data_IF_884132086390
#
_entry.id   IF_884132086390
#
_cell.length_a   1.000
_cell.length_b   1.000
_cell.length_c   1.000
_cell.angle_alpha   90.00
_cell.angle_beta   90.00
_cell.angle_gamma   90.00
#
_symmetry.space_group_name_H-M   'P 1'
#
loop_
_entity.id
_entity.type
_entity.pdbx_description
1 polymer ?
#
# COMPACT_ATOMS: atom_id res chain seq x y z
N UNK A 1 -48.30 46.04 -14.28
CA UNK A 1 -48.59 45.48 -12.92
C UNK A 1 -49.38 44.17 -12.63
N UNK A 2 -48.48 42.93 -12.38
CA UNK A 2 -48.98 42.21 -11.95
C UNK A 2 -48.72 41.28 -11.26
N UNK A 3 -50.20 40.85 -10.11
CA UNK A 3 -50.03 40.26 -8.81
C UNK A 3 -49.31 39.07 -8.48
N UNK A 4 -48.40 39.34 -7.47
CA UNK A 4 -48.17 38.02 -6.81
C UNK A 4 -49.09 37.38 -6.13
N UNK A 5 -48.95 36.10 -6.33
CA UNK A 5 -49.83 34.68 -5.65
C UNK A 5 -48.40 33.87 -4.75
N UNK A 6 -48.17 33.98 -3.45
CA UNK A 6 -48.27 33.31 -2.78
C UNK A 6 -49.07 32.20 -2.41
N UNK A 7 -48.99 30.75 -2.28
CA UNK A 7 -49.65 29.93 -2.01
C UNK A 7 -48.55 29.18 -0.89
N UNK A 8 -48.80 29.31 0.53
CA UNK A 8 -48.03 28.54 1.56
C UNK A 8 -48.82 27.12 1.74
N UNK A 9 -48.07 26.23 2.21
CA UNK A 9 -48.80 25.10 2.17
C UNK A 9 -48.14 24.40 3.44
N UNK A 10 -49.04 24.04 4.23
CA UNK A 10 -48.43 23.79 5.82
C UNK A 10 -49.31 22.36 5.47
N UNK A 11 -48.50 21.29 5.69
CA UNK A 11 -49.40 20.34 5.89
C UNK A 11 -48.55 19.07 6.30
N UNK A 12 -48.98 18.35 7.67
CA UNK A 12 -48.34 17.60 9.03
C UNK A 12 -48.06 16.25 8.67
N UNK A 13 -46.76 16.00 9.75
CA UNK A 13 -46.86 14.78 10.02
C UNK A 13 -47.24 13.21 9.13
N UNK A 14 -46.72 12.63 8.67
CA UNK A 14 -47.50 10.93 8.96
C UNK A 14 -46.21 10.24 9.15
N UNK A 15 -46.35 9.53 10.62
CA UNK A 15 -45.26 8.30 10.72
C UNK A 15 -45.72 7.30 10.06
N UNK A 16 -44.76 6.59 8.71
CA UNK A 16 -45.08 5.66 8.20
C UNK A 16 -44.08 4.24 8.72
N UNK A 17 -43.81 3.64 9.63
CA UNK A 17 -43.37 2.21 10.25
C UNK A 17 -43.46 1.36 9.07
N UNK A 18 -42.48 1.18 7.75
CA UNK A 18 -42.52 0.21 7.11
C UNK A 18 -40.50 0.32 7.15
N UNK A 19 -40.14 -0.77 7.16
CA UNK A 19 -40.21 -2.31 6.50
C UNK A 19 -39.45 -2.73 5.46
N UNK A 20 -38.72 -3.42 5.37
CA UNK A 20 -37.11 -3.82 4.99
C UNK A 20 -36.27 -3.12 4.07
N UNK A 21 -34.89 -3.61 4.08
CA UNK A 21 -34.49 -4.70 4.18
C UNK A 21 -32.85 -4.97 4.96
N UNK A 22 -32.73 -5.70 5.46
CA UNK A 22 -31.38 -5.77 5.48
C UNK A 22 -30.92 -6.57 5.06
N UNK A 23 -29.72 -5.93 3.75
CA UNK A 23 -29.50 -6.52 2.73
C UNK A 23 -27.84 -7.61 3.43
N UNK A 24 -28.64 -8.71 3.73
CA UNK A 24 -27.84 -9.81 4.09
C UNK A 24 -26.48 -10.28 3.29
N UNK A 25 -25.71 -9.28 3.47
CA UNK A 25 -24.19 -9.99 3.09
C UNK A 25 -24.27 -11.01 3.81
N UNK A 26 -24.56 -12.30 3.24
CA UNK A 26 -23.78 -14.01 3.70
C UNK A 26 -22.75 -13.67 4.16
N UNK A 27 -22.61 -13.53 5.27
CA UNK A 27 -21.25 -14.02 6.40
C UNK A 27 -20.63 -15.11 5.91
N UNK A 28 -20.18 -15.88 4.82
CA UNK A 28 -19.67 -17.38 4.83
C UNK A 28 -18.95 -17.37 6.49
N UNK A 29 -19.88 -18.15 7.07
CA UNK A 29 -19.45 -18.49 8.36
C UNK A 29 -18.31 -18.92 9.36
N UNK A 30 -17.14 -18.95 7.65
CA UNK A 30 -15.67 -19.47 7.92
C UNK A 30 -15.08 -19.29 7.29
N UNK A 31 -14.70 -17.72 6.62
CA UNK A 31 -13.89 -17.67 6.03
C UNK A 31 -13.25 -16.81 6.62
N UNK A 32 -11.84 -17.19 7.03
CA UNK A 32 -11.16 -16.98 8.52
C UNK A 32 -10.88 -15.38 7.82
N UNK A 33 -11.55 -14.36 9.20
CA UNK A 33 -11.67 -12.40 8.84
C UNK A 33 -9.68 -12.59 9.13
N UNK A 34 -9.91 -12.28 7.39
CA UNK A 34 -8.35 -11.70 7.51
C UNK A 34 -7.42 -10.72 8.56
N UNK A 35 -6.41 -11.38 9.67
CA UNK A 35 -6.18 -10.70 10.73
C UNK A 35 -5.54 -9.31 9.95
N UNK A 36 -5.68 -8.76 10.79
CA UNK A 36 -5.06 -7.69 10.74
C UNK A 36 -3.76 -6.65 10.61
N UNK A 37 -2.80 -6.93 9.66
CA UNK A 37 -1.28 -6.54 10.19
C UNK A 37 -1.32 -5.57 10.62
N UNK A 38 -0.92 -5.62 12.22
CA UNK A 38 -0.99 -4.62 12.37
C UNK A 38 0.11 -3.28 11.96
N UNK A 39 -0.05 -2.24 11.24
CA UNK A 39 0.54 -1.23 10.88
C UNK A 39 1.64 -1.06 12.56
N UNK A 40 2.65 -1.36 11.50
CA UNK A 40 4.21 -0.88 11.97
C UNK A 40 3.59 -0.05 13.25
N UNK A 41 3.85 0.00 14.66
CA UNK A 41 3.72 1.15 15.22
C UNK A 41 4.92 2.17 15.02
N UNK A 42 4.53 3.40 14.81
CA UNK A 42 5.69 4.20 14.23
C UNK A 42 7.13 3.95 14.22
N UNK A 43 7.86 3.74 13.11
CA UNK A 43 8.82 2.19 13.61
C UNK A 43 10.20 2.67 13.77
N UNK A 44 10.75 1.58 14.79
CA UNK A 44 12.19 1.69 14.06
C UNK A 44 12.68 0.57 12.86
N UNK A 45 14.05 0.70 12.70
CA UNK A 45 13.99 -0.51 11.07
C UNK A 45 13.97 -1.41 11.57
N UNK A 46 13.80 -2.13 12.81
CA UNK A 46 14.06 -3.39 13.04
C UNK A 46 12.01 -3.72 13.25
N UNK A 47 11.67 -2.76 13.60
CA UNK A 47 10.04 -2.66 13.48
C UNK A 47 9.49 -2.96 11.53
N UNK A 48 10.10 -2.24 11.20
CA UNK A 48 9.63 -1.93 9.50
C UNK A 48 10.06 -3.20 9.17
N UNK A 49 11.20 -3.75 9.37
CA UNK A 49 11.51 -5.17 8.63
C UNK A 49 10.53 -6.36 9.10
N UNK A 50 9.98 -6.25 10.28
CA UNK A 50 9.48 -7.00 10.47
C UNK A 50 8.06 -7.32 10.20
N UNK A 51 7.29 -6.31 9.92
CA UNK A 51 6.07 -5.61 9.08
C UNK A 51 6.48 -6.41 7.49
N UNK A 52 7.90 -6.25 7.06
CA UNK A 52 7.81 -6.81 5.78
C UNK A 52 7.85 -8.23 5.66
N UNK A 53 8.97 -8.66 6.98
CA UNK A 53 8.67 -10.35 6.97
C UNK A 53 7.59 -10.75 7.05
N UNK A 54 6.41 -9.94 7.99
CA UNK A 54 4.87 -10.63 8.12
C UNK A 54 4.07 -10.59 6.72
N UNK A 55 4.30 -9.70 5.83
CA UNK A 55 3.64 -8.95 4.74
C UNK A 55 4.41 -9.84 4.14
N UNK A 56 5.28 -10.54 3.81
CA UNK A 56 6.06 -11.55 2.76
C UNK A 56 5.85 -12.95 3.35
N UNK A 57 5.99 -13.33 4.52
CA UNK A 57 5.01 -15.18 4.78
C UNK A 57 3.28 -15.29 4.65
N UNK A 58 3.11 -13.75 4.60
CA UNK A 58 1.71 -14.18 4.26
C UNK A 58 1.46 -14.29 2.65
N UNK A 59 2.01 -14.25 1.62
CA UNK A 59 1.65 -13.56 0.63
C UNK A 59 2.57 -14.18 -0.75
N UNK A 60 3.42 -15.62 0.06
CA UNK A 60 4.29 -16.47 -0.41
C UNK A 60 4.26 -17.55 -0.09
N UNK A 61 4.23 -18.66 -1.05
CA UNK A 61 3.80 -20.35 -0.18
C UNK A 61 5.09 -20.68 0.05
N UNK A 62 4.96 -22.10 0.90
CA UNK A 62 6.25 -22.99 0.94
C UNK A 62 6.86 -22.92 -0.03
N UNK A 63 7.05 -22.92 -1.19
CA UNK A 63 8.05 -23.00 -2.56
C UNK A 63 8.43 -21.81 -3.20
N UNK A 64 8.03 -20.96 -2.06
CA UNK A 64 8.32 -19.73 -2.78
C UNK A 64 7.83 -18.60 -3.76
N UNK A 65 6.74 -19.21 -4.34
CA UNK A 65 5.85 -18.54 -5.45
C UNK A 65 4.68 -17.96 -4.32
N UNK A 66 4.65 -16.14 -5.02
CA UNK A 66 4.35 -15.16 -4.50
C UNK A 66 2.70 -15.62 -5.22
N UNK A 67 1.72 -15.67 -4.27
CA UNK A 67 0.43 -15.64 -3.53
C UNK A 67 -0.31 -14.89 -4.96
N UNK A 68 -0.95 -14.58 -5.95
CA UNK A 68 -1.39 -13.22 -6.23
C UNK A 68 -2.78 -13.26 -6.36
N UNK A 69 -3.58 -12.19 -6.29
CA UNK A 69 -4.73 -12.31 -6.93
C UNK A 69 -5.06 -12.35 -8.08
N UNK A 70 -6.25 -12.82 -8.36
CA UNK A 70 -6.55 -13.23 -9.97
C UNK A 70 -7.21 -12.24 -9.98
N UNK A 71 -7.55 -12.12 -11.23
CA UNK A 71 -8.24 -10.68 -12.17
C UNK A 71 -9.94 -11.04 -11.74
N UNK A 72 -10.29 -12.17 -11.66
CA UNK A 72 -11.67 -12.77 -11.19
C UNK A 72 -11.71 -12.39 -9.34
N UNK A 73 -11.04 -12.15 -8.81
CA UNK A 73 -10.76 -12.10 -7.32
C UNK A 73 -10.74 -10.54 -7.04
N UNK A 74 -10.24 -9.88 -7.99
CA UNK A 74 -10.36 -8.31 -8.03
C UNK A 74 -11.69 -7.60 -7.11
N UNK A 75 -11.73 -6.78 -6.34
CA UNK A 75 -12.47 -5.95 -5.95
C UNK A 75 -12.83 -5.11 -6.89
N UNK A 76 -14.40 -5.07 -7.01
CA UNK A 76 -14.41 -3.76 -8.02
C UNK A 76 -15.41 -2.73 -7.80
N UNK A 77 -15.20 -2.40 -6.21
CA UNK A 77 -15.64 -1.29 -4.95
C UNK A 77 -15.31 -1.29 -4.15
N UNK A 78 -15.80 0.41 -3.19
CA UNK A 78 -14.87 -0.18 -2.54
C UNK A 78 -13.96 1.03 -2.10
N UNK A 79 -12.85 1.19 -0.90
CA UNK A 79 -11.96 1.18 -0.98
C UNK A 79 -10.94 0.54 0.13
N UNK A 80 -9.67 0.47 0.26
CA UNK A 80 -8.80 -0.09 0.75
C UNK A 80 -7.67 -0.05 1.12
N UNK A 81 -7.12 0.65 2.49
CA UNK A 81 -6.10 1.52 3.05
C UNK A 81 -4.94 -0.18 3.66
N UNK A 82 -3.65 0.45 3.21
CA UNK A 82 -2.93 -1.01 3.43
C UNK A 82 -1.61 0.08 3.87
N UNK A 83 -0.78 -1.07 4.95
CA UNK A 83 0.32 -0.55 5.43
C UNK A 83 1.27 -1.60 5.69
N UNK A 84 2.58 -0.95 5.51
CA UNK A 84 3.62 -1.55 5.67
C UNK A 84 5.00 -1.13 5.24
N UNK A 85 5.59 -1.61 4.46
CA UNK A 85 7.41 -1.06 4.10
C UNK A 85 7.56 -0.83 2.74
N UNK A 86 8.55 0.38 2.58
CA UNK A 86 8.98 0.64 1.51
C UNK A 86 10.76 0.26 1.53
N UNK A 87 11.55 -0.21 1.17
CA UNK A 87 12.56 -0.88 1.04
C UNK A 87 13.41 -0.26 -0.06
N UNK A 88 14.72 0.26 0.21
CA UNK A 88 15.20 1.05 -0.71
C UNK A 88 17.10 0.53 -0.22
N UNK A 89 17.34 -0.69 -1.44
CA UNK A 89 18.87 -0.64 -1.10
C UNK A 89 20.12 -0.45 -2.01
N UNK A 90 21.42 -0.84 -1.30
CA UNK A 90 22.50 -0.82 -2.54
C UNK A 90 22.60 -1.68 -3.21
N UNK A 91 21.91 -2.76 -3.09
CA UNK A 91 22.23 -4.02 -4.04
C UNK A 91 20.92 -4.96 -4.35
N UNK A 92 20.99 -5.78 -5.01
CA UNK A 92 19.59 -6.59 -5.15
C UNK A 92 19.40 -7.47 -4.04
N UNK A 93 18.02 -7.08 -3.64
CA UNK A 93 17.09 -7.78 -3.03
C UNK A 93 16.35 -9.36 -2.95
N UNK A 94 16.91 -9.90 -3.31
CA UNK A 94 16.13 -11.15 -4.06
C UNK A 94 15.57 -12.11 -2.64
N UNK A 95 14.03 -12.37 -2.74
CA UNK A 95 13.82 -13.55 -1.81
C UNK A 95 13.98 -14.72 -1.82
N UNK A 96 14.50 -14.82 -0.39
CA UNK A 96 15.22 -16.32 0.02
C UNK A 96 13.86 -17.61 0.23
N UNK A 97 13.59 -18.57 0.10
CA UNK A 97 12.95 -19.31 1.09
C UNK A 97 13.75 -19.98 2.40
N UNK A 98 13.77 -19.97 3.37
CA UNK A 98 14.25 -20.63 3.92
C UNK A 98 13.72 -21.59 5.23
N UNK A 99 13.86 -23.06 5.07
CA UNK A 99 13.08 -24.07 6.04
C UNK A 99 14.09 -24.24 7.20
N UNK A 100 13.62 -24.19 8.45
CA UNK A 100 14.28 -24.95 9.32
C UNK A 100 13.24 -25.29 10.50
N UNK A 101 13.76 -26.67 10.94
CA UNK A 101 12.95 -27.45 11.96
C UNK A 101 11.49 -27.64 10.94
N UNK A 102 11.38 -27.97 9.84
CA UNK A 102 10.21 -27.76 9.04
C UNK A 102 9.21 -26.66 9.14
N UNK A 103 10.15 -25.37 9.92
CA UNK A 103 9.24 -24.10 9.27
C UNK A 103 10.23 -23.19 8.56
N UNK A 104 9.14 -22.91 7.30
CA UNK A 104 9.57 -22.30 6.41
C UNK A 104 9.23 -21.04 6.75
N UNK A 105 10.21 -19.87 6.17
CA UNK A 105 10.19 -18.75 6.12
C UNK A 105 10.72 -17.71 5.21
N UNK A 106 10.28 -17.02 4.73
CA UNK A 106 10.18 -15.71 3.69
C UNK A 106 11.20 -14.80 3.87
N UNK A 107 12.22 -14.66 3.24
CA UNK A 107 13.08 -13.35 4.22
C UNK A 107 13.63 -12.46 2.72
N UNK A 108 14.32 -11.67 3.00
CA UNK A 108 14.70 -10.52 1.44
C UNK A 108 16.40 -10.28 2.51
N UNK A 109 17.36 -9.87 2.03
CA UNK A 109 18.55 -8.94 2.53
C UNK A 109 18.16 -7.90 3.21
N UNK A 110 18.39 -7.41 4.17
CA UNK A 110 18.10 -5.98 4.97
C UNK A 110 18.24 -4.80 3.97
N UNK A 111 17.40 -3.58 3.64
CA UNK A 111 17.41 -2.76 3.09
C UNK A 111 18.77 -1.06 3.48
N UNK A 112 19.20 -0.99 3.27
CA UNK A 112 20.19 0.14 3.55
C UNK A 112 19.00 0.98 3.96
N UNK A 113 18.16 1.50 3.43
CA UNK A 113 16.95 2.29 4.28
C UNK A 113 15.28 1.70 3.91
N UNK A 114 15.08 1.92 4.96
CA UNK A 114 13.58 1.20 5.46
C UNK A 114 12.33 2.83 5.44
N UNK A 115 11.41 2.37 5.13
CA UNK A 115 10.67 4.11 5.57
C UNK A 115 9.09 3.14 5.47
N UNK A 116 8.00 3.61 5.91
CA UNK A 116 6.98 3.26 6.43
C UNK A 116 6.09 3.14 5.23
N UNK A 117 5.45 2.66 4.32
CA UNK A 117 4.66 2.48 3.37
C UNK A 117 2.95 2.69 3.64
N UNK A 118 2.59 3.76 3.58
CA UNK A 118 1.19 3.65 3.13
C UNK A 118 0.50 3.39 1.90
N UNK A 119 -0.62 2.92 1.37
CA UNK A 119 -1.05 2.47 0.01
C UNK A 119 -2.75 2.85 -0.03
N UNK A 120 -3.53 3.03 -0.81
CA UNK A 120 -5.09 3.57 -0.88
C UNK A 120 -5.22 2.65 -2.13
N UNK A 121 -5.84 1.61 -1.94
CA UNK A 121 -6.26 0.90 -3.23
C UNK A 121 -7.98 1.73 -3.33
N UNK A 122 -8.43 2.58 -4.33
CA UNK A 122 -9.92 3.14 -4.46
C UNK A 122 -10.45 1.72 -6.19
N UNK A 123 -10.87 1.03 -5.38
CA UNK A 123 -11.27 -0.27 -6.60
C UNK A 123 -12.50 0.47 -6.99
N UNK A 124 -13.52 1.01 -6.77
CA UNK A 124 -14.33 2.12 -7.49
C UNK A 124 -14.10 3.32 -8.41
N UNK A 125 -13.22 3.88 -7.93
CA UNK A 125 -12.12 4.44 -8.92
C UNK A 125 -11.81 4.04 -9.88
N UNK A 126 -10.97 2.47 -9.49
CA UNK A 126 -9.85 2.08 -10.20
C UNK A 126 -8.47 2.82 -10.13
N UNK A 127 -8.14 2.66 -8.66
CA UNK A 127 -7.30 3.57 -8.85
C UNK A 127 -6.13 3.36 -7.43
N UNK A 128 -5.09 3.46 -7.63
CA UNK A 128 -3.81 2.93 -6.52
C UNK A 128 -3.15 3.91 -6.20
N UNK A 129 -3.19 4.69 -4.54
CA UNK A 129 -2.28 6.27 -4.28
C UNK A 129 -2.02 5.68 -2.97
N UNK A 130 -0.71 6.69 -2.53
CA UNK A 130 -0.05 6.48 -1.08
C UNK A 130 0.76 7.50 -0.57
N UNK A 131 1.61 7.26 0.61
CA UNK A 131 2.76 7.97 0.57
C UNK A 131 4.06 7.38 1.01
N UNK A 132 5.34 7.19 0.94
CA UNK A 132 6.17 6.74 1.98
C UNK A 132 7.00 7.70 2.72
N UNK A 133 7.01 7.45 4.22
CA UNK A 133 7.79 8.53 4.91
C UNK A 133 8.07 8.06 6.73
N UNK A 134 8.49 8.53 7.13
CA UNK A 134 9.60 7.66 8.37
C UNK A 134 10.91 7.03 7.66
N UNK A 135 11.10 7.49 7.28
CA UNK A 135 12.75 7.07 6.55
C UNK A 135 13.81 6.49 7.61
N UNK A 136 14.40 5.57 7.50
CA UNK A 136 15.20 4.89 8.57
C UNK A 136 15.97 3.93 8.17
N UNK A 137 17.55 4.59 8.56
CA UNK A 137 18.82 3.87 8.17
C UNK A 137 18.58 2.36 8.99
N UNK A 138 20.02 1.72 8.93
CA UNK A 138 20.00 0.27 9.35
C UNK A 138 20.58 0.36 11.28
N UNK A 139 21.43 1.69 11.16
CA UNK A 139 21.46 1.96 12.32
C UNK A 139 20.22 2.59 13.59
N UNK A 140 19.02 2.82 12.81
CA UNK A 140 17.68 3.08 12.67
C UNK A 140 17.81 4.66 13.28
N UNK A 141 18.72 5.19 12.65
CA UNK A 141 18.56 6.80 12.66
C UNK A 141 17.40 6.99 11.93
N UNK A 142 16.72 8.28 12.36
CA UNK A 142 15.59 8.93 11.48
C UNK A 142 16.44 9.72 10.47
N UNK A 143 16.29 9.35 8.75
CA UNK A 143 16.21 10.28 8.26
C UNK A 143 15.39 11.23 7.82
N UNK A 144 15.26 12.41 7.21
CA UNK A 144 14.62 13.57 6.31
C UNK A 144 14.04 12.47 5.07
N UNK A 145 12.66 12.73 4.84
CA UNK A 145 12.78 12.86 3.45
C UNK A 145 10.86 12.20 3.88
N UNK A 146 9.85 12.29 2.54
CA UNK A 146 9.18 12.16 2.14
C UNK A 146 8.33 12.17 1.15
N UNK A 147 7.84 10.35 0.19
CA UNK A 147 7.18 10.30 -1.38
C UNK A 147 5.93 10.17 -0.97
N UNK A 148 5.02 10.83 -2.78
CA UNK A 148 3.83 10.97 -2.29
C UNK A 148 3.66 9.90 -3.93
N UNK A 149 2.82 9.15 -3.38
CA UNK A 149 2.56 8.12 -4.93
C UNK A 149 1.55 8.18 -5.42
N UNK A 150 1.61 8.95 -6.50
CA UNK A 150 0.20 9.63 -7.28
C UNK A 150 -0.54 8.57 -7.74
N UNK A 151 -1.73 8.63 -7.79
CA UNK A 151 -3.07 7.40 -8.42
C UNK A 151 -2.21 6.92 -9.97
N UNK A 152 -2.77 5.72 -9.52
CA UNK A 152 -1.99 4.88 -10.26
C UNK A 152 -3.29 4.01 -10.93
N UNK A 153 -3.52 3.79 -12.82
CA UNK A 153 -5.05 3.43 -12.34
C UNK A 153 -4.45 1.52 -12.62
N UNK A 154 -5.77 1.03 -12.11
CA UNK A 154 -6.12 -0.59 -11.84
C UNK A 154 -6.27 -0.86 -13.00
N UNK A 155 -5.30 -2.09 -13.77
CA UNK A 155 -5.64 -2.67 -15.08
C UNK A 155 -5.75 -4.36 -14.38
N UNK A 156 -6.98 -5.09 -14.30
CA UNK A 156 -6.65 -6.38 -13.96
C UNK A 156 -6.19 -6.54 -12.57
N UNK A 157 -5.32 -7.39 -12.19
CA UNK A 157 -4.35 -7.66 -10.78
C UNK A 157 -3.36 -6.61 -10.65
N UNK A 158 -3.50 -5.45 -11.73
CA UNK A 158 -2.02 -4.52 -11.43
C UNK A 158 -2.43 -3.40 -11.23
N UNK A 159 -1.66 -2.24 -10.91
CA UNK A 159 -1.79 -1.49 -11.32
C UNK A 159 -0.39 -0.47 -12.22
N UNK A 160 -0.89 0.74 -13.02
CA UNK A 160 -0.16 0.74 -14.16
C UNK A 160 1.14 1.96 -13.48
N UNK A 161 2.13 2.10 -14.29
CA UNK A 161 3.10 3.13 -14.28
C UNK A 161 2.65 3.86 -14.16
N UNK A 162 2.80 4.94 -13.06
CA UNK A 162 2.66 6.39 -12.67
C UNK A 162 3.31 7.07 -11.90
N UNK A 163 3.85 8.52 -11.86
CA UNK A 163 4.67 9.21 -10.92
C UNK A 163 4.50 9.25 -10.02
N UNK A 164 5.69 9.66 -8.90
CA UNK A 164 5.71 9.88 -7.64
C UNK A 164 6.43 11.22 -7.66
N UNK A 165 6.21 12.00 -6.00
CA UNK A 165 6.78 13.06 -6.18
C UNK A 165 7.56 13.37 -4.66
N UNK A 166 8.38 13.90 -4.19
CA UNK A 166 8.46 14.20 -2.61
C UNK A 166 10.29 14.23 -2.74
N UNK A 167 11.10 13.88 -2.01
CA UNK A 167 11.95 14.26 -0.93
C UNK A 167 12.68 12.78 -0.61
N UNK A 168 13.87 12.81 -0.94
CA UNK A 168 14.94 11.35 -0.51
C UNK A 168 15.39 11.83 0.43
N UNK A 169 16.37 11.10 1.27
CA UNK A 169 17.23 10.75 1.68
C UNK A 169 19.05 10.85 1.57
N UNK A 170 19.86 11.66 0.79
CA UNK A 170 20.87 11.82 0.46
C UNK A 170 21.84 12.19 1.67
N UNK A 171 22.80 10.89 2.05
CA UNK A 171 23.77 11.68 3.22
C UNK A 171 23.08 12.03 4.64
N UNK A 172 21.62 11.90 4.64
CA UNK A 172 21.40 12.35 5.71
C UNK A 172 20.64 13.88 5.55
N UNK A 173 20.46 14.28 4.49
CA UNK A 173 19.68 15.57 3.89
C UNK A 173 19.02 14.95 2.82
N UNK A 174 17.72 15.78 3.06
CA UNK A 174 16.55 15.44 1.96
C UNK A 174 16.67 15.81 0.82
N UNK A 175 16.80 15.20 -0.18
CA UNK A 175 16.98 15.72 -2.03
C UNK A 175 16.03 15.80 -2.45
N UNK A 176 15.53 16.44 -3.45
CA UNK A 176 14.41 16.48 -4.49
C UNK A 176 14.48 15.36 -5.47
N UNK A 177 13.68 14.45 -5.53
CA UNK A 177 14.00 13.67 -6.42
C UNK A 177 13.26 13.75 -8.34
N UNK A 178 13.83 13.52 -9.09
CA UNK A 178 13.44 13.44 -10.29
C UNK A 178 13.30 11.99 -11.20
N UNK A 179 12.69 12.09 -12.76
CA UNK A 179 12.65 10.91 -13.23
C UNK A 179 11.37 9.56 -12.81
N UNK A 180 10.25 10.00 -12.27
CA UNK A 180 9.72 9.64 -10.70
C UNK A 180 8.61 8.23 -11.15
N UNK A 181 8.80 7.19 -11.04
CA UNK A 181 7.82 6.13 -11.48
C UNK A 181 7.43 4.98 -10.47
N UNK A 182 6.45 4.84 -10.04
CA UNK A 182 6.54 3.16 -9.46
C UNK A 182 4.62 2.90 -10.29
N UNK A 183 5.00 1.67 -9.73
CA UNK A 183 4.04 0.43 -10.61
C UNK A 183 3.58 -0.88 -9.60
N UNK A 184 2.81 -1.93 -9.44
CA UNK A 184 2.76 -3.47 -9.01
C UNK A 184 1.51 -3.91 -9.46
N UNK A 185 1.45 -5.29 -7.95
CA UNK A 185 0.39 -5.95 -8.46
C UNK A 185 0.09 -6.07 -6.93
N UNK A 186 -1.52 -6.44 -6.62
CA UNK A 186 -2.33 -7.05 -5.94
C UNK A 186 -1.87 -8.95 -5.56
N UNK A 187 -1.92 -8.85 -4.05
CA UNK A 187 -1.10 -10.06 -3.74
C UNK A 187 -2.50 -10.70 -2.54
N UNK A 188 -2.85 -12.05 -2.40
CA UNK A 188 -3.60 -12.37 -1.88
C UNK A 188 -5.24 -12.51 -2.40
N UNK A 189 -6.28 -13.43 -1.85
CA UNK A 189 -7.29 -13.37 -2.13
C UNK A 189 -8.07 -11.89 -1.25
N UNK A 190 -8.98 -11.16 -2.35
CA UNK A 190 -9.66 -10.14 -2.49
C UNK A 190 -8.46 -8.77 -2.51
N UNK A 191 -7.43 -9.04 -3.04
CA UNK A 191 -6.52 -7.85 -3.13
C UNK A 191 -5.76 -7.68 -1.89
N UNK A 192 -5.60 -8.50 -0.92
CA UNK A 192 -5.33 -8.84 0.53
C UNK A 192 -3.83 -8.04 0.89
N UNK A 193 -3.11 -7.89 -0.21
CA UNK A 193 -1.90 -6.79 0.03
C UNK A 193 -1.15 -6.46 -1.56
N UNK A 194 -0.48 -5.74 -1.16
CA UNK A 194 0.52 -5.43 -2.73
C UNK A 194 1.85 -4.83 -2.76
N UNK A 195 2.71 -6.05 -3.72
CA UNK A 195 4.05 -5.69 -4.07
C UNK A 195 4.12 -4.31 -4.89
N UNK A 196 4.83 -3.25 -4.98
CA UNK A 196 5.06 -2.65 -5.51
C UNK A 196 6.37 -2.35 -5.92
N UNK A 197 7.24 -1.86 -6.81
CA UNK A 197 8.59 -1.02 -7.34
C UNK A 197 8.19 0.25 -7.68
N UNK A 198 9.35 0.90 -7.35
CA UNK A 198 9.72 2.45 -6.94
C UNK A 198 11.13 2.34 -7.85
N UNK A 199 10.81 3.71 -8.61
CA UNK A 199 12.29 4.25 -9.29
C UNK A 199 12.09 5.81 -9.24
N UNK A 200 13.05 6.00 -8.98
CA UNK A 200 13.72 7.50 -9.27
C UNK A 200 14.87 8.01 -9.11
N UNK A 201 15.28 8.82 -10.11
CA UNK A 201 16.75 9.84 -9.69
C UNK A 201 17.05 10.84 -8.48
N UNK A 202 17.85 10.35 -7.72
CA UNK A 202 18.47 11.28 -6.65
C UNK A 202 19.24 11.78 -7.00
N UNK A 203 20.11 13.29 -6.50
CA UNK A 203 21.07 13.57 -6.64
C UNK A 203 22.61 12.89 -5.78
N UNK A 204 23.86 12.67 -6.59
CA UNK A 204 24.76 12.30 -5.77
C UNK A 204 25.26 13.54 -5.36
N UNK A 205 26.33 13.18 -3.81
CA UNK A 205 26.80 14.40 -3.26
C UNK A 205 28.00 14.43 -4.09
N UNK A 206 28.89 13.73 -5.03
CA UNK A 206 30.06 14.37 -5.81
C UNK A 206 29.36 15.03 -7.51
N UNK A 207 28.08 15.11 -7.40
CA UNK A 207 27.29 15.75 -8.67
C UNK A 207 26.90 14.70 -9.40
N UNK A 208 25.87 14.84 -9.87
CA UNK A 208 25.01 14.36 -10.94
C UNK A 208 23.83 13.28 -10.63
N UNK A 209 23.46 12.46 -10.96
CA UNK A 209 22.24 11.44 -10.31
C UNK A 209 22.49 9.79 -10.20
N UNK A 210 21.99 9.34 -8.91
CA UNK A 210 21.87 8.18 -9.44
C UNK A 210 20.31 7.55 -9.38
N UNK A 211 20.30 6.76 -9.99
CA UNK A 211 18.85 5.69 -10.05
C UNK A 211 18.61 4.86 -8.49
N UNK A 212 17.66 5.18 -8.27
CA UNK A 212 17.28 4.33 -7.01
C UNK A 212 16.22 3.74 -7.46
N UNK A 213 16.13 1.83 -7.31
CA UNK A 213 14.90 1.37 -7.33
C UNK A 213 14.87 0.93 -5.91
N UNK A 214 13.06 1.20 -5.52
CA UNK A 214 13.10 0.25 -4.26
C UNK A 214 12.08 -0.77 -4.41
N UNK A 215 11.28 -1.36 -3.48
CA UNK A 215 10.20 -2.12 -3.29
C UNK A 215 9.41 -1.87 -2.16
N UNK A 216 8.02 -1.84 -2.52
CA UNK A 216 7.07 -1.64 -1.39
C UNK A 216 6.09 -2.88 -1.34
N UNK A 217 5.97 -3.19 0.26
CA UNK A 217 5.36 -4.22 0.39
C UNK A 217 4.00 -3.83 2.02
N UNK A 218 3.01 -4.33 1.10
CA UNK A 218 1.85 -3.57 1.85
C UNK A 218 0.54 -4.64 2.28
N UNK A 219 0.30 -4.93 3.46
CA UNK A 219 -0.67 -5.44 3.69
C UNK A 219 -2.43 -4.99 4.47
N UNK A 220 -3.27 -6.25 4.10
CA UNK A 220 -4.33 -5.62 4.99
C UNK A 220 -4.82 -6.54 5.83
#
# INVERSE_FOLDING_TARGET
>A
MSVKFVLTLTTLIGLAACGGGGGGGVAVPNSPQPTLIPLAAEGSYDGLRNTEATVLNRFYNVNGNQIRTRVAEMPTLGSVTYAGMAAFPTRNRTTTVITTNNNTTIRRPAPQIAARATMVADFANGTVSGTIDQFRDSANTALPGSLTLNAAPITGNTYARTTLSGTYPVNGTAQTITGVQHSGRFLGPDASGIEGTIGFFAPRAEGGEQLINGTVFVGR
#
